data_IF_072181452986
#
_entry.id   IF_072181452986
#
_cell.length_a   1.000
_cell.length_b   1.000
_cell.length_c   1.000
_cell.angle_alpha   90.00
_cell.angle_beta   90.00
_cell.angle_gamma   90.00
#
_symmetry.space_group_name_H-M   'P 1'
#
loop_
_entity.id
_entity.type
_entity.pdbx_description
1 polymer ?
#
# COMPACT_ATOMS: atom_id res chain seq x y z
N UNK A 1 57.34 10.31 -30.63
CA UNK A 1 56.48 9.57 -30.34
C UNK A 1 56.33 8.96 -28.77
N UNK A 2 57.86 8.24 -28.84
CA UNK A 2 57.99 7.90 -27.37
C UNK A 2 57.95 8.44 -25.99
N UNK A 3 58.32 9.59 -25.89
CA UNK A 3 57.90 10.41 -24.84
C UNK A 3 55.90 10.93 -24.65
N UNK A 4 55.44 10.91 -25.56
CA UNK A 4 54.18 11.23 -25.55
C UNK A 4 53.92 9.96 -25.29
N UNK A 5 53.77 8.54 -25.59
CA UNK A 5 53.12 7.26 -24.91
C UNK A 5 53.82 6.88 -23.47
N UNK A 6 54.66 7.23 -22.76
CA UNK A 6 54.94 7.50 -21.45
C UNK A 6 54.16 8.55 -20.56
N UNK A 7 54.03 8.98 -21.18
CA UNK A 7 52.98 10.13 -20.37
C UNK A 7 51.63 10.16 -20.29
N UNK A 8 51.07 9.48 -21.57
CA UNK A 8 49.45 8.76 -21.45
C UNK A 8 49.63 7.64 -20.30
N UNK A 9 50.35 7.12 -20.41
CA UNK A 9 50.73 5.70 -19.47
C UNK A 9 50.47 6.43 -18.39
N UNK A 10 51.59 7.11 -18.13
CA UNK A 10 51.84 7.68 -16.48
C UNK A 10 50.18 8.15 -16.45
N UNK A 11 50.02 8.88 -17.07
CA UNK A 11 48.70 9.24 -16.56
C UNK A 11 47.47 8.73 -16.50
N UNK A 12 46.97 7.25 -16.98
CA UNK A 12 46.80 6.14 -16.98
C UNK A 12 46.89 5.61 -15.88
N UNK A 13 48.03 5.11 -15.55
CA UNK A 13 48.44 4.94 -13.56
C UNK A 13 47.89 5.63 -12.53
N UNK A 14 47.93 7.47 -12.78
CA UNK A 14 47.46 8.14 -11.90
C UNK A 14 45.86 7.96 -11.96
N UNK A 15 45.33 7.98 -12.57
CA UNK A 15 43.68 7.90 -12.52
C UNK A 15 42.97 6.16 -12.08
N UNK A 16 43.98 5.02 -12.26
CA UNK A 16 43.28 3.83 -11.92
C UNK A 16 43.73 3.57 -10.44
N UNK A 17 44.86 3.92 -10.03
CA UNK A 17 45.51 4.14 -8.45
C UNK A 17 44.16 4.53 -7.68
N UNK A 18 43.51 5.56 -7.36
CA UNK A 18 42.31 6.50 -6.84
C UNK A 18 41.00 4.79 -6.79
N UNK A 19 40.52 4.84 -7.89
CA UNK A 19 39.94 4.09 -7.99
C UNK A 19 40.14 2.38 -6.89
N UNK A 20 41.37 2.16 -7.52
CA UNK A 20 41.74 0.60 -6.89
C UNK A 20 41.59 1.20 -4.92
N UNK A 21 42.53 2.30 -4.67
CA UNK A 21 42.29 2.18 -3.01
C UNK A 21 41.46 2.56 -2.58
N UNK A 22 40.07 3.53 -3.35
CA UNK A 22 39.03 3.57 -2.35
C UNK A 22 38.04 2.05 -2.79
N UNK A 23 38.18 0.98 -3.82
CA UNK A 23 37.70 -0.33 -3.56
C UNK A 23 37.78 -0.91 -2.32
N UNK A 24 39.34 -1.12 -2.59
CA UNK A 24 39.83 -1.53 -1.53
C UNK A 24 39.53 -1.38 -0.23
N UNK A 25 39.51 0.35 0.48
CA UNK A 25 38.60 0.54 1.81
C UNK A 25 37.52 0.16 1.81
N UNK A 26 36.85 0.42 0.76
CA UNK A 26 35.33 -0.13 0.57
C UNK A 26 34.96 -1.70 1.29
N UNK A 27 35.55 -2.51 -0.04
CA UNK A 27 36.48 -3.95 0.97
C UNK A 27 36.38 -4.03 2.20
N UNK A 28 37.35 -3.24 2.85
CA UNK A 28 37.86 -3.92 4.38
C UNK A 28 36.53 -3.09 5.10
N UNK A 29 35.80 -1.71 5.15
CA UNK A 29 34.77 -1.70 5.75
C UNK A 29 33.75 -2.54 5.79
N UNK A 30 33.63 -3.51 4.68
CA UNK A 30 32.36 -4.39 4.37
C UNK A 30 32.87 -5.56 5.69
N UNK A 31 34.16 -6.00 5.35
CA UNK A 31 35.23 -7.01 5.50
C UNK A 31 34.62 -7.01 7.26
N UNK A 32 35.21 -5.49 7.78
CA UNK A 32 34.99 -5.03 9.41
C UNK A 32 33.33 -5.18 10.07
N UNK A 33 32.39 -5.80 9.12
CA UNK A 33 31.32 -6.41 9.43
C UNK A 33 30.41 -7.29 9.68
N UNK A 34 31.63 -8.45 9.63
CA UNK A 34 31.89 -9.71 9.66
C UNK A 34 31.41 -9.96 11.24
N UNK A 35 30.29 -11.13 11.73
CA UNK A 35 30.02 -11.51 13.24
C UNK A 35 29.40 -10.27 13.83
N UNK A 36 28.89 -9.25 12.73
CA UNK A 36 28.00 -8.02 13.30
C UNK A 36 26.26 -8.39 13.25
N UNK A 37 25.50 -8.08 14.08
CA UNK A 37 24.04 -8.04 14.00
C UNK A 37 23.40 -7.06 12.82
N UNK A 38 22.61 -7.36 12.13
CA UNK A 38 21.57 -6.69 11.54
C UNK A 38 19.91 -6.78 11.97
N UNK A 39 19.53 -5.47 12.15
CA UNK A 39 18.24 -5.96 13.64
C UNK A 39 16.89 -5.85 11.90
N UNK A 40 16.29 -6.56 11.16
CA UNK A 40 15.16 -5.92 10.34
C UNK A 40 14.07 -6.30 10.98
N UNK A 41 12.85 -5.41 10.64
CA UNK A 41 11.58 -5.34 11.24
C UNK A 41 10.59 -5.02 9.89
N UNK A 42 10.42 -6.49 9.42
CA UNK A 42 9.21 -6.26 8.54
C UNK A 42 7.50 -7.11 8.02
N UNK A 43 6.84 -6.84 7.52
CA UNK A 43 5.50 -7.53 7.44
C UNK A 43 5.83 -8.79 7.69
N UNK A 44 5.25 -9.70 8.09
CA UNK A 44 4.99 -11.18 7.66
C UNK A 44 4.45 -11.76 5.91
N UNK A 45 5.00 -12.70 6.15
CA UNK A 45 4.94 -13.29 4.84
C UNK A 45 5.66 -12.56 3.55
N UNK A 46 6.79 -12.07 4.06
CA UNK A 46 6.84 -10.41 3.16
C UNK A 46 8.86 -10.80 2.54
N UNK A 47 9.01 -12.34 2.71
CA UNK A 47 10.21 -12.13 2.20
C UNK A 47 10.47 -13.59 1.92
N UNK A 48 11.05 -14.12 1.00
CA UNK A 48 11.49 -15.47 0.57
C UNK A 48 12.54 -16.32 1.63
N UNK A 49 12.18 -17.25 2.32
CA UNK A 49 12.55 -17.54 3.46
C UNK A 49 13.18 -19.02 3.58
N UNK A 50 13.05 -19.65 2.27
CA UNK A 50 13.63 -21.07 1.93
C UNK A 50 12.38 -22.04 2.37
N UNK A 51 11.33 -21.53 2.70
CA UNK A 51 10.10 -22.75 2.57
C UNK A 51 9.80 -23.15 1.00
N UNK A 52 9.16 -24.25 0.55
CA UNK A 52 9.06 -24.99 -1.06
C UNK A 52 10.30 -24.81 -1.93
N UNK A 53 11.23 -24.94 -0.85
CA UNK A 53 12.82 -25.07 -1.75
C UNK A 53 12.87 -23.76 -2.60
N UNK A 54 12.40 -22.88 -1.67
CA UNK A 54 12.77 -21.24 -2.29
C UNK A 54 13.77 -20.77 -1.66
N UNK A 55 14.86 -19.74 -2.03
CA UNK A 55 15.78 -19.16 -1.99
C UNK A 55 15.51 -18.24 0.04
N UNK A 56 16.22 -19.07 1.08
CA UNK A 56 16.20 -18.02 1.57
C UNK A 56 17.34 -16.89 2.08
N UNK A 57 16.60 -16.34 2.14
CA UNK A 57 16.83 -14.27 1.23
C UNK A 57 17.76 -13.92 2.37
N UNK A 58 17.69 -14.17 3.73
CA UNK A 58 18.29 -14.02 4.94
C UNK A 58 19.47 -14.89 5.11
N UNK A 59 19.71 -16.14 5.17
CA UNK A 59 20.54 -16.98 4.69
C UNK A 59 21.26 -16.57 4.04
N UNK A 60 21.00 -16.70 2.84
CA UNK A 60 21.90 -16.09 1.36
C UNK A 60 22.84 -14.47 1.87
N UNK A 61 21.75 -13.85 2.46
CA UNK A 61 23.07 -12.52 3.14
C UNK A 61 24.01 -12.74 4.45
N UNK A 62 23.43 -13.38 5.07
CA UNK A 62 24.19 -13.73 6.07
C UNK A 62 25.53 -14.61 5.63
N UNK A 63 25.52 -15.33 4.55
CA UNK A 63 26.70 -16.50 3.99
C UNK A 63 27.53 -15.59 3.14
N UNK A 64 27.01 -14.78 2.28
CA UNK A 64 27.70 -13.83 1.43
C UNK A 64 28.46 -12.21 2.17
N UNK A 65 28.02 -11.82 3.29
CA UNK A 65 28.67 -11.21 4.25
C UNK A 65 28.70 -11.18 5.15
N UNK A 66 28.86 -12.55 6.20
CA UNK A 66 28.82 -12.72 7.25
C UNK A 66 28.46 -11.94 8.37
N UNK A 67 27.20 -11.15 8.37
CA UNK A 67 26.48 -10.48 8.80
C UNK A 67 25.22 -11.32 9.29
N UNK A 68 24.85 -11.59 10.75
CA UNK A 68 23.78 -12.10 11.37
C UNK A 68 22.61 -11.13 11.04
N UNK A 69 21.40 -11.79 10.11
CA UNK A 69 19.99 -11.57 10.57
C UNK A 69 18.99 -11.72 11.83
N UNK A 70 18.74 -10.39 12.55
CA UNK A 70 17.96 -10.42 13.25
C UNK A 70 16.25 -10.09 12.38
N UNK A 71 15.96 -10.99 12.25
CA UNK A 71 14.06 -10.92 11.60
C UNK A 71 13.24 -10.64 12.28
N UNK A 72 12.54 -10.10 12.48
CA UNK A 72 11.08 -9.66 13.30
C UNK A 72 9.89 -9.37 12.12
N UNK A 73 9.26 -9.71 12.50
CA UNK A 73 7.83 -9.32 11.67
C UNK A 73 6.35 -8.54 12.71
N UNK A 74 6.02 -7.67 11.54
CA UNK A 74 4.75 -6.98 12.25
C UNK A 74 3.43 -7.35 11.36
N UNK A 75 2.40 -6.74 11.78
CA UNK A 75 0.50 -6.88 11.28
C UNK A 75 0.31 -5.77 10.34
N UNK A 76 1.02 -4.84 11.03
CA UNK A 76 0.28 -3.38 10.28
C UNK A 76 1.04 -2.04 10.92
N UNK A 77 1.37 -1.16 10.16
CA UNK A 77 2.21 -0.21 9.77
C UNK A 77 1.78 0.76 11.69
N UNK A 78 0.69 0.91 11.89
CA UNK A 78 0.31 1.52 13.01
C UNK A 78 1.21 0.94 14.25
N UNK A 79 1.19 -0.41 14.09
CA UNK A 79 1.42 -1.64 15.45
C UNK A 79 2.91 -1.37 15.43
N UNK A 80 3.87 -1.22 14.33
CA UNK A 80 5.18 -1.31 13.71
C UNK A 80 6.04 0.25 14.39
N UNK A 81 5.15 1.07 13.86
CA UNK A 81 5.08 2.58 14.21
C UNK A 81 5.46 2.89 15.85
N UNK A 82 4.03 2.16 16.39
CA UNK A 82 4.14 2.60 18.11
C UNK A 82 5.42 1.57 18.80
N UNK A 83 5.45 0.38 18.36
CA UNK A 83 6.85 0.19 18.75
C UNK A 83 8.06 0.54 18.69
N UNK A 84 8.18 1.20 17.07
CA UNK A 84 9.82 1.99 16.93
C UNK A 84 9.76 3.03 17.90
N UNK A 85 8.33 4.21 18.35
CA UNK A 85 8.64 5.23 18.82
C UNK A 85 8.17 5.46 20.16
N UNK A 86 7.89 3.96 20.69
CA UNK A 86 7.74 3.76 22.44
C UNK A 86 9.87 3.22 23.03
N UNK A 87 10.53 3.07 22.14
CA UNK A 87 12.14 3.43 21.81
C UNK A 87 12.22 2.02 22.73
N UNK A 88 11.94 1.02 22.35
CA UNK A 88 12.29 -0.26 23.80
C UNK A 88 12.93 -1.28 23.34
N UNK A 89 13.15 -1.33 21.60
CA UNK A 89 14.02 -1.77 20.59
C UNK A 89 14.44 -1.11 19.78
N UNK A 90 15.87 -1.44 19.18
CA UNK A 90 16.71 -0.87 18.32
C UNK A 90 16.12 -1.43 17.02
N UNK A 91 16.25 -1.44 15.76
CA UNK A 91 15.96 -1.84 14.73
C UNK A 91 17.02 -1.12 13.49
N UNK A 92 17.83 -1.81 12.80
CA UNK A 92 18.37 -1.29 11.75
C UNK A 92 17.76 -0.71 10.40
N UNK A 93 16.65 -1.90 10.04
CA UNK A 93 15.86 -1.68 8.59
C UNK A 93 14.43 -2.12 9.29
N UNK A 94 13.59 -1.13 8.52
CA UNK A 94 12.33 -1.20 8.38
C UNK A 94 11.16 -1.14 6.99
N UNK A 95 10.57 -1.81 6.61
CA UNK A 95 9.77 -1.87 5.37
C UNK A 95 8.78 -1.12 5.14
N UNK A 96 8.27 -0.24 5.89
CA UNK A 96 7.22 0.54 6.04
C UNK A 96 6.32 0.33 4.45
N UNK A 97 4.55 1.02 4.49
CA UNK A 97 3.96 1.33 3.28
C UNK A 97 4.32 2.72 3.00
N UNK A 98 4.09 3.57 2.06
CA UNK A 98 4.40 4.81 1.56
C UNK A 98 3.99 6.04 2.80
N UNK A 99 3.05 5.74 2.94
CA UNK A 99 1.90 6.95 4.08
C UNK A 99 2.58 7.26 5.33
N UNK A 100 3.62 5.58 5.58
CA UNK A 100 4.07 5.63 7.18
C UNK A 100 5.25 6.18 6.57
N UNK A 101 6.17 5.88 5.47
CA UNK A 101 7.34 6.23 5.23
C UNK A 101 7.25 7.61 5.67
N UNK A 102 6.35 8.23 4.82
CA UNK A 102 6.44 10.22 4.66
C UNK A 102 5.84 10.43 6.14
N UNK A 103 4.93 9.98 7.09
CA UNK A 103 4.65 10.16 8.41
C UNK A 103 6.30 10.10 8.94
N UNK A 104 7.16 8.77 8.93
CA UNK A 104 8.28 8.71 9.78
C UNK A 104 9.65 9.59 9.03
N UNK A 105 9.52 10.32 8.19
CA UNK A 105 10.04 11.38 7.57
C UNK A 105 10.17 12.60 8.64
N UNK A 106 8.67 12.75 8.13
CA UNK A 106 8.32 13.66 8.68
C UNK A 106 8.51 13.93 10.39
N UNK A 107 8.84 12.84 11.31
CA UNK A 107 8.94 12.83 12.68
C UNK A 107 10.23 12.48 13.03
N UNK A 108 11.39 12.78 11.90
CA UNK A 108 12.49 12.35 11.87
C UNK A 108 13.15 11.46 12.42
N UNK A 109 12.15 10.13 12.27
CA UNK A 109 12.66 8.72 12.52
C UNK A 109 13.64 7.54 11.69
N UNK A 110 13.86 8.24 10.40
CA UNK A 110 14.50 7.57 9.04
C UNK A 110 15.63 8.22 9.42
N UNK A 111 16.87 7.45 8.34
CA UNK A 111 18.15 8.18 8.23
C UNK A 111 18.20 8.36 6.79
N UNK A 112 19.08 9.23 6.40
CA UNK A 112 19.45 9.78 4.46
C UNK A 112 19.97 8.36 4.70
N UNK A 113 19.56 7.65 2.97
CA UNK A 113 19.97 6.40 2.56
C UNK A 113 21.37 6.93 2.10
N UNK A 114 22.34 6.51 1.35
CA UNK A 114 23.80 6.55 0.75
C UNK A 114 23.54 5.48 0.02
N UNK A 115 23.11 5.95 -1.53
CA UNK A 115 23.12 5.26 -2.53
C UNK A 115 24.18 5.04 -3.37
N UNK A 116 25.64 5.69 -2.64
CA UNK A 116 26.58 5.16 -3.86
C UNK A 116 26.88 3.65 -2.74
N UNK A 117 26.45 2.98 -1.66
CA UNK A 117 26.27 1.75 -1.70
C UNK A 117 25.13 0.81 -2.08
N UNK A 118 23.81 1.29 -2.39
CA UNK A 118 23.22 0.40 -3.28
C UNK A 118 23.26 0.63 -4.51
N UNK A 119 24.25 0.16 -5.68
CA UNK A 119 24.51 0.29 -6.85
C UNK A 119 23.04 -0.32 -7.70
N UNK A 120 22.77 -1.57 -7.26
CA UNK A 120 21.59 -2.05 -8.01
C UNK A 120 20.41 -0.62 -7.48
N UNK A 121 20.25 0.22 -7.16
CA UNK A 121 19.32 0.99 -7.08
C UNK A 121 19.06 1.41 -8.64
N UNK A 122 19.91 1.00 -9.44
CA UNK A 122 19.85 1.26 -11.38
C UNK A 122 18.59 0.41 -11.94
N UNK A 123 18.18 -0.81 -11.15
CA UNK A 123 16.43 -1.52 -11.61
C UNK A 123 15.42 -0.86 -10.99
N UNK A 124 15.58 0.29 -10.18
CA UNK A 124 14.20 0.69 -9.67
C UNK A 124 13.92 2.00 -10.88
N UNK A 125 12.94 1.77 -11.74
CA UNK A 125 12.76 2.94 -12.99
C UNK A 125 11.91 3.66 -12.27
N UNK A 126 12.48 5.18 -13.43
CA UNK A 126 11.83 6.41 -12.91
C UNK A 126 10.35 6.77 -12.15
N UNK A 127 9.07 6.00 -12.87
CA UNK A 127 8.13 5.75 -12.28
C UNK A 127 7.90 5.33 -10.38
N UNK A 128 8.68 4.88 -10.14
CA UNK A 128 8.75 4.54 -8.66
C UNK A 128 9.57 5.40 -7.88
N UNK A 129 10.17 6.23 -8.52
CA UNK A 129 11.41 7.24 -7.46
C UNK A 129 10.36 8.46 -7.60
N UNK A 130 10.84 9.47 -6.79
CA UNK A 130 9.96 10.90 -6.32
C UNK A 130 8.59 10.63 -5.99
N UNK A 131 8.36 10.10 -5.27
CA UNK A 131 6.77 9.44 -4.84
C UNK A 131 6.99 10.49 -4.40
N UNK A 132 5.40 10.95 -3.49
CA UNK A 132 4.90 12.09 -2.98
C UNK A 132 5.62 11.84 -1.46
N UNK A 133 5.45 10.70 -0.79
CA UNK A 133 6.27 9.82 0.07
C UNK A 133 7.66 10.35 0.09
N UNK A 134 8.43 10.05 -0.49
CA UNK A 134 9.73 10.81 -0.78
C UNK A 134 10.34 11.61 -1.97
N UNK A 135 10.03 12.52 -1.88
CA UNK A 135 10.18 13.26 -3.13
C UNK A 135 11.37 13.07 -3.38
N UNK A 136 12.69 13.46 -2.96
CA UNK A 136 14.07 13.47 -3.10
C UNK A 136 14.35 12.52 -3.65
N UNK A 137 13.53 11.12 -3.01
CA UNK A 137 14.36 9.40 -2.82
C UNK A 137 15.61 9.60 -1.84
N UNK A 138 15.55 10.20 -0.62
CA UNK A 138 16.57 10.30 0.49
C UNK A 138 16.64 9.42 1.58
N UNK A 139 15.05 8.91 1.89
CA UNK A 139 15.01 7.34 2.89
C UNK A 139 14.37 6.56 2.57
N UNK A 140 13.75 6.21 1.23
CA UNK A 140 13.72 4.83 0.72
C UNK A 140 13.44 4.53 -0.15
N UNK A 141 14.24 2.69 -0.21
CA UNK A 141 14.51 2.42 -1.84
C UNK A 141 13.05 1.68 -1.94
N UNK A 142 12.20 1.57 -3.13
CA UNK A 142 11.00 0.53 -3.44
C UNK A 142 11.14 -0.55 -3.52
N UNK A 143 10.67 -1.83 -2.60
CA UNK A 143 10.46 -2.98 -2.18
C UNK A 143 9.26 -3.88 -2.99
N UNK A 144 8.24 -3.76 -2.46
CA UNK A 144 7.19 -3.58 -3.41
C UNK A 144 6.12 -2.83 -4.25
N UNK A 145 5.11 -3.26 -4.62
CA UNK A 145 4.09 -2.36 -5.23
C UNK A 145 2.84 -3.15 -5.30
N UNK A 146 2.00 -2.50 -4.75
CA UNK A 146 0.43 -3.04 -4.87
C UNK A 146 -0.64 -1.98 -5.27
N UNK A 147 -1.97 -3.30 -5.17
CA UNK A 147 -3.07 -2.57 -5.29
C UNK A 147 -4.45 -3.39 -4.56
N UNK A 148 -5.41 -2.88 -3.97
CA UNK A 148 -6.20 -3.64 -3.39
C UNK A 148 -7.48 -3.13 -4.73
N UNK A 149 -8.33 -4.89 -4.81
CA UNK A 149 -8.60 -4.71 -5.99
C UNK A 149 -10.31 -5.57 -5.33
N UNK A 150 -11.20 -5.91 -5.94
CA UNK A 150 -12.33 -6.53 -5.53
C UNK A 150 -12.35 -8.11 -6.15
N UNK A 151 -12.37 -9.41 -5.21
CA UNK A 151 -12.09 -10.43 -5.27
C UNK A 151 -13.78 -11.38 -5.27
N UNK A 152 -13.70 -11.84 -6.22
CA UNK A 152 -15.14 -12.47 -6.29
C UNK A 152 -14.97 -13.70 -6.64
N UNK A 153 -16.16 -14.85 -6.09
CA UNK A 153 -16.20 -16.03 -6.56
C UNK A 153 -17.38 -16.37 -7.77
N UNK A 154 -17.13 -17.04 -8.74
CA UNK A 154 -17.89 -16.84 -9.67
C UNK A 154 -18.96 -17.59 -9.81
N UNK A 155 -18.81 -19.23 -8.91
CA UNK A 155 -20.18 -19.72 -7.88
C UNK A 155 -20.94 -18.96 -8.00
N UNK A 156 -20.70 -17.73 -7.05
CA UNK A 156 -21.96 -17.06 -6.27
C UNK A 156 -22.27 -15.75 -7.13
N UNK A 157 -21.69 -15.37 -7.89
CA UNK A 157 -22.03 -13.99 -9.34
C UNK A 157 -21.86 -14.04 -10.04
N UNK A 158 -22.41 -14.08 -10.67
CA UNK A 158 -22.88 -14.42 -12.44
C UNK A 158 -22.64 -13.41 -13.14
N UNK A 159 -22.35 -12.19 -12.95
CA UNK A 159 -21.94 -11.14 -13.23
C UNK A 159 -20.81 -10.47 -12.86
N UNK A 160 -19.53 -10.39 -13.27
CA UNK A 160 -18.31 -9.72 -13.16
C UNK A 160 -18.31 -8.27 -12.38
N UNK A 161 -18.41 -7.88 -10.82
CA UNK A 161 -18.61 -6.38 -10.75
C UNK A 161 -17.51 -5.58 -11.29
N UNK A 162 -18.31 -4.30 -11.84
CA UNK A 162 -17.22 -3.13 -12.34
C UNK A 162 -17.02 -2.17 -10.83
N UNK A 163 -17.57 -2.26 -9.52
CA UNK A 163 -17.70 -1.11 -8.73
C UNK A 163 -17.65 -1.63 -7.54
N UNK A 164 -16.91 -0.86 -6.54
CA UNK A 164 -17.13 -0.97 -4.94
C UNK A 164 -18.82 -1.00 -4.64
N UNK A 165 -19.66 -0.90 -5.27
CA UNK A 165 -21.15 -0.54 -4.70
C UNK A 165 -21.19 -1.79 -4.36
N UNK A 166 -20.77 -3.42 -5.55
CA UNK A 166 -21.32 -4.58 -5.18
C UNK A 166 -20.97 -5.05 -3.37
N UNK A 167 -20.07 -4.23 -2.80
CA UNK A 167 -19.92 -4.31 -0.79
C UNK A 167 -21.37 -4.20 -0.80
N UNK A 168 -21.89 -3.41 -1.39
CA UNK A 168 -23.45 -2.93 -0.63
C UNK A 168 -24.36 -3.70 -0.85
N UNK A 169 -24.59 -4.44 -1.77
CA UNK A 169 -25.25 -5.21 -2.68
C UNK A 169 -26.34 -6.12 -2.24
N UNK A 170 -27.43 -6.17 -1.31
CA UNK A 170 -28.41 -6.79 -0.79
C UNK A 170 -28.15 -8.25 -1.13
N UNK A 171 -28.12 -8.75 -2.41
CA UNK A 171 -28.19 -10.41 -3.15
C UNK A 171 -26.92 -10.74 -2.79
N UNK A 172 -25.97 -10.53 -2.31
CA UNK A 172 -24.70 -11.21 -1.50
C UNK A 172 -24.50 -11.08 0.00
N UNK A 173 -25.97 -10.70 1.24
CA UNK A 173 -26.37 -10.51 2.01
C UNK A 173 -25.35 -11.66 2.97
N UNK A 174 -24.43 -11.25 3.82
CA UNK A 174 -24.01 -12.15 4.63
C UNK A 174 -22.86 -12.88 3.62
N UNK A 175 -22.30 -12.95 2.65
CA UNK A 175 -21.77 -13.40 1.74
C UNK A 175 -20.50 -12.32 1.68
N UNK A 176 -20.31 -10.99 1.77
CA UNK A 176 -19.72 -9.97 2.03
C UNK A 176 -18.44 -10.31 2.97
N UNK A 177 -17.37 -10.26 2.64
CA UNK A 177 -16.15 -10.00 3.52
C UNK A 177 -15.86 -8.28 3.12
N UNK A 178 -14.99 -7.59 4.33
CA UNK A 178 -14.89 -6.57 4.13
C UNK A 178 -13.51 -6.73 4.63
N UNK A 179 -12.33 -5.75 4.43
CA UNK A 179 -11.13 -5.59 5.13
C UNK A 179 -11.32 -5.39 6.01
N UNK A 180 -10.48 -5.26 7.19
CA UNK A 180 -10.07 -4.60 8.72
C UNK A 180 -8.73 -4.06 8.54
N UNK A 181 -8.99 -3.38 7.84
CA UNK A 181 -7.90 -2.13 7.62
C UNK A 181 -8.35 -0.63 7.38
N UNK A 182 -8.00 0.12 8.16
CA UNK A 182 -9.03 1.26 8.28
C UNK A 182 -8.65 2.36 7.39
N UNK A 183 -7.28 1.85 6.94
CA UNK A 183 -7.05 3.16 5.39
C UNK A 183 -7.84 2.84 4.00
N UNK A 184 -8.07 1.47 3.67
CA UNK A 184 -8.09 0.84 2.92
C UNK A 184 -9.68 0.80 2.88
N UNK A 185 -10.55 0.39 4.56
CA UNK A 185 -12.09 0.51 4.17
C UNK A 185 -12.35 1.75 3.94
N UNK A 186 -11.99 2.76 4.26
CA UNK A 186 -12.45 4.11 4.14
C UNK A 186 -11.96 4.71 2.64
N UNK A 187 -11.05 4.29 2.52
CA UNK A 187 -10.83 4.46 0.88
C UNK A 187 -11.76 4.04 -0.21
N UNK A 188 -12.20 2.49 -0.33
CA UNK A 188 -13.38 2.48 -0.60
C UNK A 188 -14.52 2.95 -0.62
N UNK A 189 -14.86 3.38 0.65
CA UNK A 189 -16.61 3.70 0.89
C UNK A 189 -15.63 5.57 0.50
N UNK A 190 -14.57 6.34 0.34
CA UNK A 190 -14.43 7.06 -0.01
C UNK A 190 -14.16 7.62 -1.76
N UNK A 191 -14.24 6.04 -2.09
CA UNK A 191 -14.28 6.10 -3.66
C UNK A 191 -15.88 5.52 -4.49
N UNK A 192 -16.21 4.84 -3.49
CA UNK A 192 -17.98 5.23 -3.84
C UNK A 192 -18.50 6.56 -3.78
N UNK A 193 -18.04 7.45 -2.64
CA UNK A 193 -18.59 8.54 -2.82
C UNK A 193 -17.99 9.53 -3.17
N UNK A 194 -16.89 9.45 -4.05
CA UNK A 194 -16.29 9.98 -5.77
C UNK A 194 -15.60 10.47 -4.62
N UNK A 195 -14.44 10.54 -2.78
CA UNK A 195 -13.80 11.60 -2.57
C UNK A 195 -12.01 11.72 -2.41
N UNK A 196 -11.54 12.20 -2.41
CA UNK A 196 -10.00 12.09 -2.35
C UNK A 196 -9.80 11.40 -0.75
N UNK A 197 -8.89 9.86 -1.09
CA UNK A 197 -8.59 9.44 -0.09
C UNK A 197 -7.60 10.02 0.56
N UNK A 198 -6.54 11.17 0.65
CA UNK A 198 -6.37 12.50 1.41
C UNK A 198 -6.78 13.46 1.74
N UNK A 199 -8.22 13.43 1.53
CA UNK A 199 -9.20 14.68 1.99
C UNK A 199 -8.67 15.17 3.70
N UNK A 200 -8.80 16.11 4.23
CA UNK A 200 -8.49 16.58 5.37
C UNK A 200 -9.86 17.12 5.91
N UNK A 201 -11.05 16.90 5.48
CA UNK A 201 -12.21 16.70 5.59
C UNK A 201 -13.07 16.41 6.94
N UNK A 202 -13.07 16.67 7.98
CA UNK A 202 -13.85 15.79 9.24
C UNK A 202 -15.13 15.71 8.53
N UNK A 203 -16.19 16.55 7.42
CA UNK A 203 -17.21 15.92 6.69
C UNK A 203 -17.09 14.60 6.29
N UNK A 204 -16.63 14.41 5.41
CA UNK A 204 -15.91 13.62 4.28
C UNK A 204 -15.76 12.41 5.02
N UNK A 205 -14.80 12.15 5.78
CA UNK A 205 -15.00 10.98 7.32
C UNK A 205 -15.89 10.68 7.85
N UNK A 206 -16.77 11.49 8.20
CA UNK A 206 -18.14 11.29 8.67
C UNK A 206 -19.38 10.97 8.03
N UNK A 207 -19.10 11.05 6.56
CA UNK A 207 -20.18 10.51 5.77
C UNK A 207 -19.46 9.29 5.11
N UNK A 208 -18.34 9.01 4.67
CA UNK A 208 -17.31 7.43 4.60
C UNK A 208 -17.75 7.16 5.93
N UNK A 209 -17.87 7.43 7.05
CA UNK A 209 -17.87 6.04 7.84
C UNK A 209 -19.34 5.65 8.21
N UNK A 210 -20.34 6.66 7.91
CA UNK A 210 -21.95 6.47 7.46
C UNK A 210 -21.94 5.41 6.68
N UNK A 211 -21.60 5.58 5.68
CA UNK A 211 -21.24 4.58 4.25
C UNK A 211 -21.37 2.85 4.85
N UNK A 212 -19.76 2.94 5.75
CA UNK A 212 -19.39 2.11 5.95
C UNK A 212 -20.29 1.21 7.47
N UNK A 213 -21.34 1.44 8.38
CA UNK A 213 -21.94 1.57 9.19
C UNK A 213 -22.90 0.74 7.90
N UNK A 214 -23.69 1.73 7.10
CA UNK A 214 -24.37 0.87 6.10
C UNK A 214 -24.09 -0.58 5.48
N UNK A 215 -22.71 -0.58 4.87
CA UNK A 215 -21.99 -1.92 4.76
C UNK A 215 -22.51 -3.03 5.72
N UNK A 216 -22.14 -3.23 7.19
CA UNK A 216 -22.66 -3.81 7.82
C UNK A 216 -23.87 -4.42 7.86
N UNK A 217 -24.63 -4.01 6.94
CA UNK A 217 -26.23 -4.87 7.27
C UNK A 217 -25.89 -5.64 5.90
N UNK A 218 -24.95 -5.98 5.33
CA UNK A 218 -24.62 -6.69 4.13
C UNK A 218 -23.12 -8.05 4.90
N UNK A 219 -22.40 -7.25 5.00
CA UNK A 219 -21.47 -7.70 5.36
C UNK A 219 -21.03 -8.45 7.17
N UNK A 220 -20.94 -10.13 7.26
CA UNK A 220 -20.88 -10.29 8.17
C UNK A 220 -19.82 -9.77 9.30
N UNK A 221 -18.39 -9.96 8.36
CA UNK A 221 -17.40 -9.81 9.15
C UNK A 221 -16.46 -8.96 8.15
N UNK A 222 -15.25 -8.40 9.35
CA UNK A 222 -14.05 -7.71 8.85
C UNK A 222 -12.83 -8.71 9.13
N UNK A 223 -12.14 -8.84 8.29
CA UNK A 223 -11.18 -9.90 7.92
C UNK A 223 -10.07 -9.38 7.45
N UNK A 224 -8.83 -9.31 7.76
CA UNK A 224 -7.17 -10.16 7.71
C UNK A 224 -7.09 -11.26 6.88
N UNK A 225 -5.89 -11.69 7.74
CA UNK A 225 -5.54 -13.25 6.76
C UNK A 225 -6.43 -13.89 6.69
N UNK A 226 -7.80 -14.37 7.68
CA UNK A 226 -8.77 -15.21 7.92
C UNK A 226 -9.69 -14.82 6.41
N UNK A 227 -9.11 -14.03 5.25
CA UNK A 227 -10.17 -13.73 4.30
C UNK A 227 -9.54 -15.24 3.42
N UNK A 228 -8.15 -15.85 3.13
CA UNK A 228 -7.48 -16.58 2.64
C UNK A 228 -8.68 -17.77 3.12
N UNK A 229 -8.64 -18.25 4.32
CA UNK A 229 -9.32 -19.47 4.95
C UNK A 229 -11.06 -19.38 3.72
N UNK A 230 -11.57 -18.24 4.35
CA UNK A 230 -13.07 -18.51 3.74
C UNK A 230 -12.75 -18.18 1.65
N UNK A 231 -12.20 -17.22 1.15
CA UNK A 231 -12.74 -17.16 -0.17
C UNK A 231 -11.53 -18.62 -0.78
N UNK A 232 -10.82 -19.45 -0.31
CA UNK A 232 -10.26 -20.41 -0.61
C UNK A 232 -11.66 -21.41 -0.60
N UNK A 233 -12.00 -21.65 0.34
CA UNK A 233 -12.90 -22.65 0.67
C UNK A 233 -14.72 -22.44 0.14
N UNK A 234 -14.86 -21.09 -0.45
CA UNK A 234 -16.33 -20.46 -1.40
C UNK A 234 -17.16 -20.32 0.07
N UNK A 235 -16.75 -19.41 0.97
CA UNK A 235 -17.86 -19.06 1.95
C UNK A 235 -18.02 -17.66 1.66
N UNK A 236 -17.23 -16.83 0.46
CA UNK A 236 -17.67 -15.63 0.08
C UNK A 236 -17.99 -15.20 -1.00
N UNK A 237 -18.97 -14.41 -1.51
CA UNK A 237 -19.01 -13.98 -2.54
C UNK A 237 -18.08 -12.95 -3.19
N UNK A 238 -17.72 -12.17 -2.26
CA UNK A 238 -16.98 -10.95 -2.38
C UNK A 238 -16.65 -10.07 -1.37
N UNK A 239 -14.79 -9.98 -1.23
CA UNK A 239 -13.96 -9.50 -0.81
C UNK A 239 -13.59 -8.57 -1.44
N UNK A 240 -13.04 -7.18 -1.15
CA UNK A 240 -11.86 -6.03 -1.07
C UNK A 240 -10.56 -6.76 -0.68
N UNK A 241 -9.17 -6.94 -1.34
CA UNK A 241 -8.15 -6.97 -0.63
C UNK A 241 -7.04 -6.76 -1.93
N UNK A 242 -5.73 -6.97 -1.09
CA UNK A 242 -4.25 -6.95 -2.32
C UNK A 242 -4.70 -8.03 -3.30
N UNK A 243 -4.05 -7.64 -4.42
CA UNK A 243 -3.88 -7.97 -5.86
C UNK A 243 -3.22 -9.05 -5.50
N UNK A 244 -2.05 -9.43 -4.35
CA UNK A 244 -0.69 -10.43 -4.47
C UNK A 244 -1.31 -11.60 -4.17
N UNK A 245 -2.06 -11.29 -2.76
CA UNK A 245 -3.01 -11.77 -1.78
C UNK A 245 -4.02 -12.97 -2.91
N UNK A 246 -4.79 -12.38 -3.88
CA UNK A 246 -5.37 -13.36 -4.04
C UNK A 246 -5.32 -14.11 -5.27
N UNK A 247 -3.46 -13.42 -5.62
CA UNK A 247 -3.29 -14.64 -6.97
C UNK A 247 -2.79 -16.04 -6.24
N UNK A 248 -2.46 -15.80 -4.91
CA UNK A 248 -2.79 -17.22 -3.81
C UNK A 248 -3.45 -17.78 -3.76
N UNK A 249 -4.74 -16.68 -3.02
CA UNK A 249 -5.88 -17.87 -2.85
C UNK A 249 -6.43 -18.51 -4.05
N UNK A 250 -6.49 -17.75 -5.42
CA UNK A 250 -6.74 -18.34 -6.96
C UNK A 250 -6.09 -19.22 -7.18
N UNK A 251 -4.88 -20.31 -6.56
CA UNK A 251 -3.77 -21.59 -6.57
C UNK A 251 -5.00 -22.52 -5.84
N UNK A 252 -5.51 -21.90 -4.74
CA UNK A 252 -6.19 -23.20 -4.07
C UNK A 252 -7.67 -22.87 -4.44
N UNK A 253 -8.48 -21.92 -4.72
CA UNK A 253 -9.73 -22.08 -5.29
C UNK A 253 -9.62 -20.92 -6.82
N UNK A 254 -10.20 -22.14 -7.68
CA UNK A 254 -9.83 -21.31 -9.38
C UNK A 254 -11.12 -20.41 -9.59
N UNK A 255 -12.17 -20.82 -9.23
CA UNK A 255 -13.57 -20.04 -9.03
C UNK A 255 -13.60 -18.51 -8.75
N UNK A 256 -12.51 -18.26 -8.45
CA UNK A 256 -11.82 -16.99 -7.72
C UNK A 256 -11.46 -16.23 -8.79
N UNK A 257 -12.14 -14.49 -9.13
CA UNK A 257 -11.52 -13.96 -9.65
C UNK A 257 -11.47 -12.60 -9.37
N UNK A 258 -10.54 -11.36 -10.07
CA UNK A 258 -10.46 -10.09 -9.56
C UNK A 258 -10.76 -9.36 -10.45
N UNK A 259 -10.88 -8.25 -10.32
CA UNK A 259 -11.39 -6.54 -10.86
C UNK A 259 -11.03 -5.44 -10.08
N UNK A 260 -10.40 -4.14 -10.90
CA UNK A 260 -10.31 -3.04 -10.43
C UNK A 260 -11.68 -2.31 -10.88
N UNK A 261 -12.23 -2.12 -9.53
CA UNK A 261 -13.66 -0.86 -9.91
C UNK A 261 -13.01 0.29 -10.35
N UNK A 262 -14.35 0.58 -10.63
CA UNK A 262 -14.15 1.91 -12.08
C UNK A 262 -13.85 3.27 -10.84
N UNK A 263 -14.17 3.32 -10.00
CA UNK A 263 -14.37 4.64 -8.98
C UNK A 263 -12.65 4.45 -8.79
N UNK A 264 -11.87 3.94 -8.94
CA UNK A 264 -10.42 3.89 -8.51
C UNK A 264 -10.33 3.48 -7.28
N UNK A 265 -8.52 2.62 -7.37
CA UNK A 265 -8.01 1.81 -5.96
C UNK A 265 -7.44 2.59 -5.45
N UNK A 266 -6.75 2.11 -4.24
CA UNK A 266 -5.45 2.31 -3.69
C UNK A 266 -4.27 1.77 -4.62
N UNK A 267 -3.21 1.99 -4.85
CA UNK A 267 -1.90 1.81 -4.91
C UNK A 267 -0.94 2.54 -4.00
N UNK A 268 -0.33 1.46 -3.66
CA UNK A 268 0.92 1.62 -2.24
C UNK A 268 2.38 1.04 -2.96
N UNK A 269 2.80 1.75 -2.39
CA UNK A 269 4.62 1.31 -2.41
C UNK A 269 4.62 1.30 -1.26
N UNK A 270 5.78 -0.31 -0.90
CA UNK A 270 6.30 -0.82 0.13
C UNK A 270 7.90 -0.60 -0.02
N UNK A 271 8.55 0.37 1.14
CA UNK A 271 9.71 0.74 0.62
C UNK A 271 10.59 0.34 1.99
N UNK A 272 11.59 -0.05 1.80
CA UNK A 272 13.01 -0.67 2.07
C UNK A 272 13.70 0.92 3.29
N UNK A 273 13.80 1.12 4.37
CA UNK A 273 14.11 2.52 4.99
C UNK A 273 15.28 2.27 6.20
N UNK A 274 16.18 2.87 6.12
CA UNK A 274 17.15 2.59 7.70
C UNK A 274 16.63 3.83 8.70
N UNK A 275 16.48 3.33 9.91
CA UNK A 275 15.46 3.56 11.43
C UNK A 275 17.11 4.65 11.40
N UNK A 276 16.86 5.94 12.17
CA UNK A 276 17.20 6.68 12.71
C UNK A 276 18.26 5.91 13.88
N UNK A 277 19.39 6.18 14.15
CA UNK A 277 20.26 5.79 14.94
C UNK A 277 20.42 4.11 14.88
N UNK A 278 20.48 4.05 13.46
CA UNK A 278 21.19 2.08 13.48
C UNK A 278 21.76 2.43 13.39
N UNK A 279 22.67 0.98 14.19
CA UNK A 279 23.68 0.84 14.95
C UNK A 279 25.07 0.25 13.50
N UNK A 280 24.68 -0.56 12.49
CA UNK A 280 24.67 -0.78 11.46
C UNK A 280 24.43 -0.22 10.32
N UNK A 281 24.58 0.98 10.14
CA UNK A 281 23.58 1.64 8.46
C UNK A 281 24.21 0.89 7.65
N UNK A 282 25.88 1.01 7.28
CA UNK A 282 26.47 0.35 6.17
C UNK A 282 25.67 -1.22 5.70
N UNK A 283 25.84 -1.98 7.00
CA UNK A 283 25.00 -3.04 6.62
C UNK A 283 23.59 -3.02 6.25
N UNK A 284 22.92 -2.08 7.04
CA UNK A 284 21.37 -1.98 6.22
C UNK A 284 21.58 -1.37 4.87
N UNK A 285 22.13 -0.76 4.54
CA UNK A 285 22.70 -0.16 3.02
C UNK A 285 22.84 -1.57 1.69
N UNK A 286 24.11 -2.23 2.20
CA UNK A 286 24.37 -3.76 1.86
C UNK A 286 23.28 -4.70 1.70
N UNK A 287 21.94 -4.93 2.51
CA UNK A 287 21.04 -5.57 2.62
C UNK A 287 20.06 -5.14 1.46
N UNK A 288 19.70 -4.21 1.69
CA UNK A 288 18.99 -3.21 0.80
C UNK A 288 19.36 -3.26 -0.32
N UNK A 289 20.44 -3.12 -0.89
CA UNK A 289 21.59 -3.84 -2.44
C UNK A 289 21.63 -4.97 -2.99
N UNK A 290 21.40 -5.94 -1.34
CA UNK A 290 21.15 -7.58 -1.50
C UNK A 290 19.99 -7.63 -2.21
N UNK A 291 18.62 -6.90 -1.53
CA UNK A 291 17.81 -7.03 -1.77
C UNK A 291 16.85 -7.12 -3.48
N UNK A 292 17.86 -5.99 -3.89
CA UNK A 292 18.01 -5.66 -5.07
C UNK A 292 18.82 -6.11 -6.34
N UNK A 293 19.98 -7.11 -6.03
CA UNK A 293 19.95 -7.95 -6.66
C UNK A 293 18.77 -9.40 -7.64
N UNK A 294 19.25 -9.21 -8.89
CA UNK A 294 18.21 -10.04 -9.73
C UNK A 294 17.42 -11.13 -9.10
N UNK A 295 18.88 -11.84 -8.95
CA UNK A 295 18.44 -13.39 -8.20
C UNK A 295 17.59 -13.00 -7.17
N UNK A 296 17.81 -12.18 -6.10
CA UNK A 296 17.25 -12.29 -5.00
C UNK A 296 15.63 -11.55 -5.12
N UNK A 297 15.76 -10.59 -5.86
CA UNK A 297 14.73 -9.85 -6.36
C UNK A 297 13.55 -10.39 -7.49
N UNK A 298 13.90 -11.41 -7.85
CA UNK A 298 12.91 -12.07 -8.41
C UNK A 298 12.54 -13.28 -7.08
N UNK A 299 13.33 -14.23 -6.62
CA UNK A 299 13.30 -15.13 -5.70
C UNK A 299 11.86 -14.08 -4.56
N UNK A 300 12.48 -13.10 -4.27
CA UNK A 300 11.52 -12.38 -3.11
C UNK A 300 9.49 -12.28 -4.16
N UNK A 301 9.74 -11.85 -5.64
CA UNK A 301 8.88 -11.65 -6.09
C UNK A 301 8.15 -12.89 -6.54
N UNK A 302 8.70 -14.23 -6.66
CA UNK A 302 7.70 -15.46 -6.53
C UNK A 302 6.87 -15.47 -5.13
N UNK A 303 8.27 -15.40 -4.36
CA UNK A 303 7.79 -15.69 -2.74
C UNK A 303 6.35 -14.97 -2.61
N UNK A 304 6.41 -13.77 -2.43
CA UNK A 304 5.81 -13.23 -2.07
C UNK A 304 4.18 -12.61 -2.74
N UNK A 305 4.45 -13.03 -3.88
CA UNK A 305 3.16 -12.93 -5.04
C UNK A 305 2.81 -11.38 -5.39
N UNK A 306 3.95 -10.71 -4.62
CA UNK A 306 3.18 -8.96 -5.16
C UNK A 306 3.70 -8.55 -6.30
N UNK A 307 3.26 -7.55 -6.70
CA UNK A 307 3.96 -6.54 -8.04
C UNK A 307 5.46 -5.72 -7.49
N UNK A 308 6.45 -6.63 -8.01
CA UNK A 308 8.29 -6.13 -7.75
C UNK A 308 8.37 -5.29 -8.70
N UNK A 309 8.63 -3.85 -8.67
CA UNK A 309 9.26 -2.82 -8.82
C UNK A 309 10.59 -2.97 -9.92
N UNK A 310 11.01 -3.72 -9.47
CA UNK A 310 12.58 -4.41 -10.01
C UNK A 310 12.48 -4.12 -11.42
N UNK A 311 13.16 -3.96 -12.69
CA UNK A 311 13.06 -3.95 -13.82
C UNK A 311 13.85 -5.38 -14.36
N UNK A 312 14.80 -5.61 -14.04
CA UNK A 312 15.22 -7.15 -14.00
C UNK A 312 14.37 -7.96 -13.83
N UNK A 313 13.16 -8.18 -13.13
CA UNK A 313 12.22 -8.79 -12.70
C UNK A 313 11.05 -8.98 -13.46
N UNK A 314 10.37 -7.80 -13.56
CA UNK A 314 8.87 -7.00 -14.06
C UNK A 314 9.14 -7.86 -15.71
N UNK A 315 10.32 -7.59 -16.68
CA UNK A 315 10.68 -8.13 -17.67
C UNK A 315 11.23 -9.13 -18.21
N UNK A 316 11.27 -10.61 -16.69
CA UNK A 316 12.06 -11.52 -17.22
C UNK A 316 11.16 -12.45 -17.67
N UNK A 317 11.08 -13.07 -19.09
CA UNK A 317 9.84 -13.93 -19.27
C UNK A 317 10.02 -15.18 -18.48
N UNK A 318 10.60 -15.61 -17.77
CA UNK A 318 10.75 -17.16 -16.41
C UNK A 318 9.96 -16.43 -15.56
N UNK A 319 9.94 -15.33 -15.30
CA UNK A 319 9.05 -14.84 -13.89
C UNK A 319 7.69 -15.25 -14.11
N UNK A 320 7.06 -15.69 -12.84
CA UNK A 320 5.90 -16.49 -13.48
C UNK A 320 4.96 -15.41 -13.14
N UNK A 321 4.49 -14.53 -13.07
CA UNK A 321 3.75 -13.23 -12.98
C UNK A 321 3.99 -12.30 -14.32
N UNK A 322 5.19 -13.25 -14.78
CA UNK A 322 5.76 -11.81 -16.32
C UNK A 322 4.06 -11.58 -17.38
N UNK A 323 3.82 -10.39 -17.25
CA UNK A 323 2.52 -9.52 -18.08
C UNK A 323 1.18 -10.30 -17.23
N UNK A 324 1.13 -10.13 -15.90
CA UNK A 324 0.18 -10.29 -15.40
C UNK A 324 -0.32 -9.11 -15.06
N UNK A 325 -1.59 -9.00 -15.83
CA UNK A 325 -2.40 -7.71 -16.21
C UNK A 325 -3.08 -7.33 -14.51
N UNK A 326 -2.87 -8.47 -13.56
CA UNK A 326 -3.16 -7.59 -12.16
C UNK A 326 -2.38 -7.34 -11.72
N UNK A 327 -0.99 -7.76 -11.36
CA UNK A 327 -0.12 -7.06 -10.52
C UNK A 327 0.43 -5.72 -11.64
N UNK A 328 0.31 -6.11 -13.08
CA UNK A 328 1.18 -4.95 -13.76
C UNK A 328 -0.38 -4.56 -14.91
N UNK A 329 -1.12 -3.89 -14.19
CA UNK A 329 -2.04 -3.40 -15.26
C UNK A 329 -1.44 -2.05 -16.53
N UNK A 330 -2.14 -2.01 -17.81
CA UNK A 330 -1.58 -1.32 -18.42
C UNK A 330 -1.83 0.31 -17.38
N UNK A 331 -1.07 1.44 -18.00
CA UNK A 331 -1.01 2.85 -17.26
C UNK A 331 -2.54 3.87 -17.81
N UNK A 332 -3.17 4.10 -16.50
CA UNK A 332 -4.28 4.33 -17.02
C UNK A 332 -5.80 3.85 -17.12
N UNK A 333 -5.78 2.76 -16.79
CA UNK A 333 -6.39 1.57 -17.09
C UNK A 333 -7.66 1.74 -16.30
N UNK A 334 -7.38 2.16 -15.09
CA UNK A 334 -8.44 3.06 -14.08
C UNK A 334 -7.73 3.87 -12.98
N UNK A 335 -8.30 4.55 -12.38
CA UNK A 335 -8.16 5.62 -11.03
C UNK A 335 -7.51 4.76 -10.08
N UNK A 336 -5.79 5.08 -10.34
CA UNK A 336 -5.20 5.08 -8.73
C UNK A 336 -4.90 5.87 -7.88
N UNK A 337 -5.10 5.78 -6.92
CA UNK A 337 -4.36 7.00 -5.47
C UNK A 337 -3.12 6.18 -4.66
N UNK A 338 -2.28 7.15 -4.22
CA UNK A 338 -1.24 6.86 -3.22
C UNK A 338 -1.86 7.26 -1.56
N UNK A 339 -2.07 6.38 -0.43
CA UNK A 339 -2.16 7.30 0.27
C UNK A 339 -0.97 8.23 0.75
N UNK A 340 -1.21 9.40 1.46
CA UNK A 340 -0.45 10.33 2.10
C UNK A 340 -0.38 10.30 3.63
N UNK A 341 0.55 10.47 4.25
CA UNK A 341 0.31 10.97 5.84
C UNK A 341 -0.79 11.74 5.36
N UNK A 342 -1.67 12.02 7.04
CA UNK A 342 -3.27 12.13 7.09
C UNK A 342 -2.61 13.33 8.54
N UNK A 343 -3.04 14.20 9.03
CA UNK A 343 -2.79 15.64 9.56
C UNK A 343 -3.21 14.15 11.20
N UNK A 344 -2.88 14.73 11.99
CA UNK A 344 -2.74 14.24 13.60
C UNK A 344 -4.55 14.07 13.51
N UNK A 345 -5.08 15.38 13.80
CA UNK A 345 -6.46 15.21 13.72
C UNK A 345 -7.24 14.18 13.22
N UNK A 346 -6.58 14.53 11.55
CA UNK A 346 -7.98 13.21 10.22
C UNK A 346 -7.22 11.95 11.09
N UNK A 347 -6.01 11.67 11.35
CA UNK A 347 -6.03 10.49 12.18
C UNK A 347 -6.19 10.09 13.29
N UNK A 348 -6.52 10.82 14.18
CA UNK A 348 -7.38 10.73 15.21
C UNK A 348 -8.87 10.41 15.29
N UNK A 349 -9.66 11.42 14.37
CA UNK A 349 -10.91 11.02 14.13
C UNK A 349 -11.64 9.70 13.11
N UNK A 350 -9.86 9.39 12.57
CA UNK A 350 -10.48 7.79 11.75
C UNK A 350 -10.64 7.05 12.42
N UNK A 351 -9.48 6.86 13.50
CA UNK A 351 -9.22 5.71 14.72
C UNK A 351 -10.59 5.76 15.34
N UNK A 352 -11.15 6.90 16.03
CA UNK A 352 -12.40 6.88 16.67
C UNK A 352 -13.52 6.76 15.48
N UNK A 353 -13.86 7.32 14.26
CA UNK A 353 -14.56 6.45 13.52
C UNK A 353 -14.29 4.90 12.86
N UNK A 354 -13.65 4.43 13.02
CA UNK A 354 -13.33 3.00 12.61
C UNK A 354 -13.91 2.37 13.85
N UNK A 355 -13.51 2.76 15.23
CA UNK A 355 -13.96 2.02 16.39
C UNK A 355 -15.69 2.15 16.28
N UNK A 356 -16.04 3.18 15.80
CA UNK A 356 -17.42 3.76 15.98
C UNK A 356 -18.24 2.53 14.89
N UNK A 357 -17.31 1.98 13.70
CA UNK A 357 -17.96 1.59 12.57
C UNK A 357 -17.87 0.27 12.86
N UNK A 358 -16.77 -0.91 13.58
CA UNK A 358 -16.38 -1.91 13.97
C UNK A 358 -17.77 -2.08 15.06
N UNK A 359 -17.89 -1.29 16.09
CA UNK A 359 -19.30 -0.99 17.15
C UNK A 359 -20.40 -1.01 16.63
N UNK A 360 -20.52 -0.80 15.50
CA UNK A 360 -22.11 -0.37 15.27
C UNK A 360 -22.74 -1.62 15.20
N UNK A 361 -24.01 -1.75 15.62
CA UNK A 361 -25.03 -2.97 15.21
C UNK A 361 -25.89 -2.43 14.21
N UNK A 362 -26.52 -2.94 12.57
CA UNK A 362 -27.06 -2.12 11.79
C UNK A 362 -28.45 -2.63 12.62
N UNK A 363 -29.65 -1.76 12.35
CA UNK A 363 -31.11 -1.79 13.06
C UNK A 363 -31.70 -2.49 12.26
N UNK A 364 -32.58 -3.43 12.41
CA UNK A 364 -33.74 -4.35 11.62
C UNK A 364 -34.65 -3.59 10.68
N UNK A 365 -34.27 -2.48 10.17
CA UNK A 365 -35.09 -1.33 9.25
C UNK A 365 -34.36 -1.00 8.00
N UNK A 366 -34.89 -0.47 6.75
CA UNK A 366 -34.12 -0.08 5.72
C UNK A 366 -33.16 1.39 5.77
N UNK A 367 -31.87 0.81 6.60
CA UNK A 367 -31.35 1.62 6.69
C UNK A 367 -30.92 2.73 6.04
N UNK A 368 -29.40 3.57 5.81
CA UNK A 368 -29.62 4.91 4.97
C UNK A 368 -29.04 4.34 3.54
N UNK A 369 -29.57 2.76 3.19
CA UNK A 369 -28.89 2.15 1.75
C UNK A 369 -29.74 3.74 0.84
N UNK A 370 -31.14 3.41 0.58
CA UNK A 370 -31.36 4.48 -0.11
C UNK A 370 -31.39 6.13 -0.62
N UNK A 371 -30.61 6.42 1.02
CA UNK A 371 -30.00 8.17 0.76
C UNK A 371 -28.08 7.98 0.14
N UNK A 372 -27.89 6.82 0.15
CA UNK A 372 -26.50 6.56 -0.85
C UNK A 372 -26.56 6.47 -1.88
N UNK A 373 -27.34 4.94 -2.19
CA UNK A 373 -27.52 4.45 -4.03
C UNK A 373 -28.39 4.81 -4.92
N UNK A 374 -29.81 5.87 -4.00
CA UNK A 374 -30.49 6.00 -4.94
C UNK A 374 -31.64 4.68 -5.17
N UNK A 375 -32.22 4.49 -4.25
CA UNK A 375 -33.41 3.52 -4.73
C UNK A 375 -35.11 3.89 -4.58
N UNK A 376 -35.65 3.10 -5.25
CA UNK A 376 -37.26 3.56 -5.57
C UNK A 376 -37.59 2.71 -3.98
N UNK A 377 -37.58 3.56 -2.68
CA UNK A 377 -38.60 3.09 -1.44
C UNK A 377 -39.79 2.31 -2.07
N UNK A 378 -40.33 1.24 -1.96
CA UNK A 378 -41.15 0.79 -1.60
C UNK A 378 -41.59 1.67 -0.70
N UNK A 379 -42.77 2.47 -0.65
CA UNK A 379 -43.67 3.27 0.39
C UNK A 379 -44.36 2.42 0.67
N UNK A 380 -44.09 1.73 1.70
CA UNK A 380 -45.17 1.28 2.48
C UNK A 380 -45.23 2.49 3.70
N UNK A 381 -45.90 3.23 3.21
CA UNK A 381 -46.11 4.53 4.42
C UNK A 381 -47.04 3.93 5.50
N UNK A 382 -46.57 3.82 6.27
CA UNK A 382 -46.82 3.51 7.83
C UNK A 382 -47.23 4.97 8.01
N UNK A 383 -48.45 5.31 8.21
CA UNK A 383 -48.90 7.15 8.24
C UNK A 383 -48.32 6.88 10.24
N UNK A 384 -47.62 6.95 10.86
CA UNK A 384 -46.93 7.55 11.81
C UNK A 384 -45.81 8.80 11.73
N UNK A 385 -46.15 9.88 11.63
CA UNK A 385 -44.86 10.70 11.74
C UNK A 385 -43.66 10.94 12.63
N UNK A 386 -42.92 10.14 12.35
CA UNK A 386 -41.68 10.05 13.16
C UNK A 386 -41.12 10.92 12.30
N UNK A 387 -40.33 12.20 13.36
CA UNK A 387 -39.43 13.11 13.50
C UNK A 387 -38.32 12.11 13.44
N UNK A 388 -37.65 12.81 11.93
CA UNK A 388 -36.11 12.67 11.91
C UNK A 388 -35.19 13.29 13.27
N UNK A 389 -33.99 12.15 13.53
CA UNK A 389 -33.58 12.35 14.75
C UNK A 389 -33.20 13.80 14.45
N UNK A 390 -32.46 14.26 15.59
CA UNK A 390 -32.06 15.67 15.88
C UNK A 390 -30.60 15.81 15.26
N UNK A 391 -30.03 14.76 14.95
CA UNK A 391 -28.80 14.19 14.51
C UNK A 391 -29.03 13.43 13.26
N UNK A 392 -29.69 13.32 12.22
CA UNK A 392 -30.27 12.75 10.75
C UNK A 392 -30.48 14.48 10.35
N UNK A 393 -31.24 15.32 11.02
CA UNK A 393 -31.45 16.34 10.45
C UNK A 393 -30.02 17.40 10.38
N UNK A 394 -29.07 17.11 11.38
CA UNK A 394 -27.77 17.94 11.33
C UNK A 394 -26.80 17.11 10.07
N UNK A 395 -26.87 15.68 9.69
CA UNK A 395 -26.01 15.69 8.67
C UNK A 395 -27.22 15.45 7.06
N UNK A 396 -28.31 15.87 6.95
CA UNK A 396 -29.32 16.25 6.01
C UNK A 396 -28.64 17.46 5.59
N UNK A 397 -28.34 18.19 6.32
CA UNK A 397 -28.24 19.36 6.93
C UNK A 397 -26.42 19.41 6.11
N UNK A 398 -25.34 18.66 6.70
CA UNK A 398 -24.62 19.02 5.98
C UNK A 398 -24.07 18.65 4.86
N UNK A 399 -24.93 17.51 4.21
CA UNK A 399 -25.13 16.55 2.76
C UNK A 399 -25.45 18.37 1.89
N UNK A 400 -26.52 18.48 2.31
CA UNK A 400 -27.22 20.09 1.62
C UNK A 400 -26.63 20.72 1.72
N UNK A 401 -25.78 21.42 2.48
CA UNK A 401 -24.15 22.53 2.55
C UNK A 401 -23.37 22.05 1.68
N UNK A 402 -22.87 20.56 1.33
CA UNK A 402 -21.95 19.97 1.29
C UNK A 402 -22.16 20.29 -1.00
N UNK A 403 -23.23 19.72 -1.13
CA UNK A 403 -24.35 19.87 -2.34
C UNK A 403 -24.00 21.08 -2.69
N UNK A 404 -23.98 22.04 -2.57
CA UNK A 404 -24.64 23.47 -2.59
C UNK A 404 -22.93 24.06 -2.88
N UNK A 405 -22.30 23.57 -1.78
CA UNK A 405 -20.16 24.18 -1.93
C UNK A 405 -19.96 23.62 -2.84
N UNK A 406 -20.57 22.05 -3.84
CA UNK A 406 -19.58 21.59 -4.75
C UNK A 406 -20.42 22.18 -6.02
N UNK A 407 -21.51 22.61 -6.11
CA UNK A 407 -22.12 23.16 -6.98
C UNK A 407 -21.62 25.00 -7.19
N UNK A 408 -21.39 25.16 -6.46
CA UNK A 408 -20.74 26.92 -6.31
C UNK A 408 -19.45 26.87 -6.40
N UNK A 409 -18.58 25.86 -6.18
CA UNK A 409 -17.23 25.34 -6.83
C UNK A 409 -17.47 25.20 -8.23
N UNK A 410 -18.28 24.11 -9.35
CA UNK A 410 -18.41 24.07 -9.93
C UNK A 410 -18.77 24.98 -10.80
N UNK A 411 -19.69 25.88 -10.66
CA UNK A 411 -19.77 27.58 -11.05
C UNK A 411 -18.96 28.37 -11.45
N UNK A 412 -18.00 28.70 -9.97
CA UNK A 412 -16.86 29.16 -9.82
C UNK A 412 -15.55 28.34 -10.71
N UNK A 413 -15.50 27.44 -10.86
CA UNK A 413 -14.48 27.27 -12.05
C UNK A 413 -15.15 27.39 -13.48
N UNK A 414 -15.89 26.81 -13.56
CA UNK A 414 -17.07 27.18 -15.12
C UNK A 414 -16.73 28.62 -15.15
N UNK A 415 -17.12 29.62 -14.28
CA UNK A 415 -17.05 30.96 -14.73
C UNK A 415 -15.66 31.44 -14.86
N UNK A 416 -14.57 30.99 -14.14
CA UNK A 416 -13.02 31.17 -14.52
C UNK A 416 -12.63 30.73 -15.56
N UNK A 417 -13.22 29.83 -16.41
CA UNK A 417 -13.08 28.88 -17.52
C UNK A 417 -13.07 30.16 -18.45
N UNK A 418 -14.56 30.58 -18.70
CA UNK A 418 -14.85 31.17 -19.54
C UNK A 418 -14.12 32.99 -19.30
N UNK A 419 -14.17 33.35 -18.60
CA UNK A 419 -13.11 34.65 -17.81
C UNK A 419 -11.64 34.31 -18.80
N UNK A 420 -11.13 33.21 -18.77
CA UNK A 420 -9.62 33.23 -19.57
C UNK A 420 -10.17 32.84 -20.71
N UNK A 421 -11.08 32.31 -21.38
CA UNK A 421 -11.39 32.30 -22.95
C UNK A 421 -11.86 33.51 -23.79
N UNK A 422 -11.72 34.97 -22.64
CA UNK A 422 -12.62 35.99 -23.13
C UNK A 422 -11.54 37.06 -22.84
N UNK A 423 -10.55 36.29 -22.42
CA UNK A 423 -9.35 37.41 -21.97
C UNK A 423 -7.80 37.07 -22.78
#
# INVERSE_FOLDING_TARGET
MKKRIASVLFALMFAIMPLSVAFAAQQSDIDALRGTKLYVYNWGEYISDGADETLDVNKAFEEKYGIDVVYDTYDNNEVMYSKLKSGGVSYDIVIPSDYMIQRMISEGMLDKIDFSNIPNYKYIPEKYKNLAHDPNNEYSVPYTVGMVGLIYNTEMVEEAPDSWTALWDDNYSNSILMINNPRDAFAIAQSVLGMDFNNESEVSWRVAAELLKEQKRVSPAYVNDEIFLKMEAGEAALAPYYAGDYLTMKENNPDLEFVYPKEGVNFFVDGACILKGAQNKLAAELYINFLLEPEVALANAEYICYASPHTEVYTNPEYSFYQNEILYPADGQFKTQLFLNLKPEILALMSSLWDDVKNHVPSNGTGNHAFFFGGESSQTVTDDGEVMTPEAKKYALYIGIFAIICLAYIVFRYARKKYRENA
#
